data_IF_344934601193
#
_entry.id   IF_344934601193
#
_cell.length_a   1.000
_cell.length_b   1.000
_cell.length_c   1.000
_cell.angle_alpha   90.00
_cell.angle_beta   90.00
_cell.angle_gamma   90.00
#
_symmetry.space_group_name_H-M   'P 1'
#
loop_
_entity.id
_entity.type
_entity.pdbx_description
1 polymer ?
#
# COMPACT_ATOMS: atom_id res chain seq x y z
N UNK A 1 -9.73 3.12 15.79
CA UNK A 1 -8.70 2.94 15.64
C UNK A 1 -8.59 2.88 14.33
N UNK A 2 -8.37 3.91 13.23
CA UNK A 2 -8.02 3.34 11.82
C UNK A 2 -6.47 2.53 11.53
N UNK A 3 -7.32 1.29 11.33
CA UNK A 3 -5.74 0.02 11.28
C UNK A 3 -4.95 0.86 9.69
N UNK A 4 -3.60 0.61 9.72
CA UNK A 4 -3.01 0.93 8.49
C UNK A 4 -2.44 -0.13 8.18
N UNK A 5 -2.87 -0.98 6.74
CA UNK A 5 -2.45 -1.68 6.62
C UNK A 5 -1.48 -1.39 4.85
N UNK A 6 -0.29 -1.85 4.71
CA UNK A 6 0.31 -2.13 3.36
C UNK A 6 0.65 -3.10 3.14
N UNK A 7 -0.03 -2.84 1.59
CA UNK A 7 0.01 -3.91 0.12
C UNK A 7 1.39 -3.95 -0.30
N UNK A 8 2.48 -5.11 -0.12
CA UNK A 8 3.50 -5.26 -1.00
C UNK A 8 3.25 -6.24 -2.41
N UNK A 9 3.03 -5.05 -3.27
CA UNK A 9 2.83 -5.85 -4.51
C UNK A 9 3.69 -4.97 -5.44
N UNK A 10 3.85 -5.49 -6.92
CA UNK A 10 4.32 -5.11 -8.31
C UNK A 10 2.78 -4.95 -9.00
N UNK A 11 2.34 -3.25 -8.74
CA UNK A 11 1.50 -3.04 -9.68
C UNK A 11 -0.13 -3.13 -9.22
N UNK A 12 -0.96 -1.67 -9.66
CA UNK A 12 -2.44 -1.57 -9.32
C UNK A 12 -3.39 -1.36 -8.03
N UNK A 13 -3.47 -0.38 -7.43
CA UNK A 13 -4.44 -0.03 -5.82
C UNK A 13 -3.55 0.32 -4.48
N UNK A 14 -4.22 0.57 -3.81
CA UNK A 14 -4.05 2.15 -2.58
C UNK A 14 -2.85 1.51 -1.54
N UNK A 15 -2.05 2.45 -1.30
CA UNK A 15 -0.77 2.39 -0.56
C UNK A 15 0.21 1.53 -1.20
N UNK A 16 0.44 1.16 -2.76
CA UNK A 16 0.90 0.43 -3.26
C UNK A 16 2.60 0.62 -2.88
N UNK A 17 3.35 -0.49 -2.21
CA UNK A 17 4.66 -0.54 -2.01
C UNK A 17 5.38 -1.40 -2.95
N UNK A 18 6.08 -1.30 -3.46
CA UNK A 18 7.39 -2.42 -4.36
C UNK A 18 8.26 -2.34 -3.69
N UNK A 19 8.17 -3.71 -2.60
CA UNK A 19 8.66 -3.98 -1.91
C UNK A 19 8.93 -5.87 -1.92
N UNK A 20 10.38 -6.35 -1.82
CA UNK A 20 10.14 -7.87 -1.67
C UNK A 20 10.40 -8.05 -0.26
N UNK A 21 8.94 -8.67 0.25
CA UNK A 21 9.21 -8.51 2.16
C UNK A 21 10.34 -9.87 2.40
N UNK A 22 10.48 -10.80 1.74
CA UNK A 22 11.44 -11.65 1.77
C UNK A 22 12.91 -11.31 2.19
N UNK A 23 13.23 -10.14 1.85
CA UNK A 23 14.74 -9.39 1.69
C UNK A 23 14.66 -8.77 3.04
N UNK A 24 12.98 -8.84 3.96
CA UNK A 24 13.43 -8.36 5.37
C UNK A 24 13.30 -9.56 6.16
N UNK A 25 12.47 -10.51 5.49
CA UNK A 25 11.55 -11.93 6.56
C UNK A 25 11.85 -12.94 5.27
N UNK A 26 13.16 -13.33 5.64
CA UNK A 26 13.13 -14.74 4.59
C UNK A 26 12.12 -15.81 4.24
N UNK A 27 11.38 -16.18 5.35
CA UNK A 27 10.69 -17.16 5.68
C UNK A 27 9.00 -16.46 4.79
N UNK A 28 8.82 -15.10 4.49
CA UNK A 28 7.66 -14.89 3.68
C UNK A 28 7.98 -15.07 2.05
N UNK A 29 8.87 -15.78 1.88
CA UNK A 29 9.23 -16.40 0.22
C UNK A 29 8.22 -17.62 0.28
N UNK A 30 7.72 -18.26 1.67
CA UNK A 30 6.92 -19.17 1.40
C UNK A 30 5.98 -19.26 2.23
N UNK A 31 5.25 -17.67 2.28
CA UNK A 31 4.06 -17.56 3.27
C UNK A 31 2.89 -17.89 2.16
N UNK A 32 1.32 -18.44 2.61
CA UNK A 32 0.53 -18.25 1.71
C UNK A 32 -0.04 -17.08 0.74
N UNK A 33 -0.48 -16.96 -0.21
CA UNK A 33 -0.77 -15.96 -1.10
C UNK A 33 -2.35 -15.92 -0.89
N UNK A 34 -3.35 -14.87 -0.48
CA UNK A 34 -2.57 -13.91 0.21
C UNK A 34 -2.28 -14.07 1.87
N UNK A 35 -1.02 -13.33 2.65
CA UNK A 35 -1.17 -13.60 3.98
C UNK A 35 -1.01 -12.19 4.42
N UNK A 36 -1.08 -11.87 5.72
CA UNK A 36 -1.21 -10.68 6.38
C UNK A 36 -0.20 -11.07 7.34
N UNK A 37 0.68 -10.00 8.02
CA UNK A 37 1.37 -9.90 8.79
C UNK A 37 1.28 -8.91 10.21
N UNK A 38 0.91 -9.10 11.41
CA UNK A 38 1.28 -7.74 12.22
C UNK A 38 2.91 -7.64 12.35
N UNK A 39 2.67 -6.42 11.94
CA UNK A 39 4.61 -5.55 12.34
C UNK A 39 4.79 -5.76 13.83
N UNK A 40 4.08 -5.46 14.07
CA UNK A 40 4.58 -4.87 15.86
C UNK A 40 5.57 -5.87 16.82
N UNK A 41 6.48 -5.30 17.20
CA UNK A 41 7.82 -6.29 17.91
C UNK A 41 8.20 -7.36 16.95
N UNK A 42 8.26 -7.31 15.58
CA UNK A 42 9.06 -8.28 14.71
C UNK A 42 10.14 -7.02 13.70
N UNK A 43 10.98 -8.37 12.80
CA UNK A 43 12.02 -7.54 12.02
C UNK A 43 10.99 -6.93 11.10
N UNK A 44 9.91 -7.18 10.63
CA UNK A 44 9.40 -6.59 10.04
C UNK A 44 8.72 -4.85 10.39
N UNK A 45 8.51 -4.93 11.27
CA UNK A 45 8.15 -3.92 12.32
C UNK A 45 9.29 -2.85 12.46
N UNK A 46 10.69 -3.56 12.44
CA UNK A 46 12.15 -2.83 13.15
C UNK A 46 12.33 -2.07 12.34
N UNK A 47 12.32 -2.79 10.97
CA UNK A 47 12.57 -2.57 9.49
C UNK A 47 12.45 -0.82 9.50
N UNK A 48 13.43 0.20 8.45
CA UNK A 48 13.14 1.23 8.60
C UNK A 48 12.16 1.10 7.29
N UNK A 49 10.87 1.50 6.93
CA UNK A 49 9.79 1.92 6.61
C UNK A 49 10.12 1.92 4.93
N UNK A 50 11.11 2.74 4.39
CA UNK A 50 11.63 2.91 3.05
C UNK A 50 12.25 1.70 2.30
N UNK A 51 12.29 0.79 3.36
CA UNK A 51 12.52 -0.63 2.92
C UNK A 51 11.32 -1.20 1.87
N UNK A 52 9.95 -0.84 2.52
CA UNK A 52 8.59 -1.64 2.12
C UNK A 52 8.56 -0.36 0.15
N UNK A 53 8.90 1.01 0.52
CA UNK A 53 8.91 1.99 -0.66
C UNK A 53 9.96 2.08 -2.16
N UNK A 54 10.69 0.67 -1.94
CA UNK A 54 11.09 0.43 -2.87
C UNK A 54 11.97 1.55 -3.69
N UNK A 55 12.13 2.77 -3.40
CA UNK A 55 13.15 3.72 -3.97
C UNK A 55 13.14 5.03 -3.26
N UNK A 56 14.92 5.46 -2.70
CA UNK A 56 15.12 6.16 -1.93
C UNK A 56 14.35 7.92 -3.09
N UNK A 57 13.43 7.96 -4.35
CA UNK A 57 13.47 8.69 -4.89
C UNK A 57 12.29 9.58 -4.37
N UNK A 58 11.63 8.55 -3.61
CA UNK A 58 10.64 9.71 -3.09
C UNK A 58 11.10 10.51 -1.97
N UNK A 59 12.46 10.57 -1.60
CA UNK A 59 13.41 11.24 -0.67
C UNK A 59 12.51 11.41 0.38
N UNK A 60 12.69 11.57 1.96
CA UNK A 60 12.46 12.30 2.60
C UNK A 60 12.39 14.02 3.33
N UNK A 61 10.98 14.43 3.48
CA UNK A 61 11.26 15.55 3.84
C UNK A 61 10.35 16.33 5.01
N UNK A 62 10.61 17.43 5.28
CA UNK A 62 10.31 18.12 7.04
C UNK A 62 8.88 18.68 6.49
N UNK A 63 8.07 18.65 6.79
CA UNK A 63 6.70 18.88 7.48
C UNK A 63 6.71 20.61 8.08
N UNK A 64 6.73 21.50 7.09
CA UNK A 64 6.89 22.97 7.27
C UNK A 64 5.43 23.79 6.86
N UNK A 65 5.10 24.64 8.29
CA UNK A 65 3.86 25.39 7.96
C UNK A 65 2.38 24.28 8.22
N UNK A 66 2.73 23.14 8.37
CA UNK A 66 2.02 22.02 7.94
C UNK A 66 1.59 21.58 7.06
N UNK A 67 2.76 21.71 6.04
CA UNK A 67 2.69 21.15 4.37
C UNK A 67 4.04 20.83 4.60
N UNK A 68 4.48 19.09 3.63
CA UNK A 68 5.37 18.82 3.50
C UNK A 68 6.04 19.66 2.22
N UNK A 69 7.64 20.03 2.65
CA UNK A 69 8.05 20.77 1.96
C UNK A 69 9.08 19.82 1.21
N UNK A 70 8.74 19.58 -0.47
CA UNK A 70 9.21 18.62 -1.18
C UNK A 70 10.30 19.41 -1.92
N UNK A 71 10.78 20.73 -1.84
CA UNK A 71 11.79 21.73 -2.44
C UNK A 71 12.95 21.83 -1.48
N UNK A 72 12.88 21.31 -0.71
CA UNK A 72 14.36 20.86 0.34
C UNK A 72 14.23 19.41 1.15
N UNK A 73 14.24 18.51 0.37
CA UNK A 73 14.42 17.54 0.89
C UNK A 73 15.39 16.50 1.21
N UNK A 74 15.51 16.01 2.38
CA UNK A 74 16.19 16.23 3.97
C UNK A 74 17.55 14.82 3.23
N UNK A 75 18.36 15.09 3.72
CA UNK A 75 20.10 14.17 2.93
C UNK A 75 20.04 13.26 3.45
N UNK A 76 20.50 12.38 2.92
CA UNK A 76 20.21 10.73 3.48
C UNK A 76 21.12 10.30 4.08
N UNK A 77 21.76 11.07 4.46
CA UNK A 77 22.78 11.16 6.27
C UNK A 77 22.23 11.74 7.40
N UNK A 78 21.08 12.31 7.25
CA UNK A 78 20.60 12.84 8.24
C UNK A 78 18.97 12.35 8.42
N UNK A 79 19.04 11.50 7.40
CA UNK A 79 17.76 10.71 7.85
C UNK A 79 17.85 9.43 9.06
N UNK A 80 16.66 9.84 10.25
CA UNK A 80 16.17 9.34 11.17
C UNK A 80 15.66 7.66 10.77
N UNK A 81 15.93 6.42 11.67
CA UNK A 81 14.90 5.73 11.23
C UNK A 81 13.86 5.82 11.88
N UNK A 82 13.03 5.38 10.71
CA UNK A 82 11.77 5.41 11.19
C UNK A 82 10.74 4.09 10.92
N UNK A 83 11.00 3.61 11.72
CA UNK A 83 10.34 2.18 12.17
C UNK A 83 9.23 1.83 10.91
N UNK A 84 8.94 1.17 10.70
CA UNK A 84 7.48 0.24 10.31
C UNK A 84 6.36 -0.03 10.75
N UNK A 85 6.54 -0.30 12.27
CA UNK A 85 5.59 -0.13 13.34
C UNK A 85 5.14 0.91 13.71
N UNK A 86 5.72 2.11 13.64
CA UNK A 86 5.50 2.97 13.66
C UNK A 86 4.28 3.81 12.67
N UNK A 87 4.33 3.23 11.55
CA UNK A 87 4.00 3.70 10.06
C UNK A 87 2.44 3.21 9.60
N UNK A 88 2.49 1.91 10.32
CA UNK A 88 1.62 0.73 9.71
C UNK A 88 1.36 -0.11 10.69
N UNK A 89 0.37 -0.72 10.90
CA UNK A 89 0.31 -2.20 12.27
C UNK A 89 0.57 -3.38 11.33
N UNK A 90 0.38 -3.48 10.02
CA UNK A 90 0.28 -5.48 9.38
C UNK A 90 0.88 -4.27 7.78
N UNK A 91 1.57 -5.72 7.13
CA UNK A 91 1.74 -5.90 5.95
C UNK A 91 0.71 -7.12 5.39
N UNK A 92 0.58 -6.82 4.18
CA UNK A 92 -0.43 -7.34 3.15
C UNK A 92 0.42 -8.29 2.22
N UNK A 93 1.45 -9.64 2.44
CA UNK A 93 1.83 -10.47 1.20
C UNK A 93 0.93 -10.89 0.10
N UNK A 94 0.94 -10.49 -1.18
CA UNK A 94 0.00 -10.84 -2.23
C UNK A 94 0.53 -11.67 -3.54
N UNK A 95 2.27 -11.99 -2.94
CA UNK A 95 2.87 -13.18 -3.42
C UNK A 95 3.97 -12.37 -4.45
N UNK A 96 4.64 -13.17 -5.16
CA UNK A 96 6.23 -12.65 -5.83
C UNK A 96 5.44 -12.29 -7.56
N UNK A 97 6.20 -11.28 -7.54
CA UNK A 97 5.80 -10.54 -9.03
C UNK A 97 4.27 -9.59 -8.93
N UNK A 98 4.16 -9.28 -10.04
CA UNK A 98 3.03 -8.15 -10.31
C UNK A 98 1.87 -9.22 -9.70
N UNK A 99 1.16 -8.29 -9.18
CA UNK A 99 -0.68 -8.90 -9.07
C UNK A 99 -1.16 -8.95 -10.37
N UNK A 100 -1.24 -10.07 -10.68
CA UNK A 100 -2.49 -10.34 -11.86
C UNK A 100 -3.42 -9.37 -11.82
N UNK A 101 -3.24 -8.51 -12.93
CA UNK A 101 -4.39 -7.62 -13.64
C UNK A 101 -4.98 -8.71 -13.41
N UNK A 102 -6.69 -8.58 -12.66
CA UNK A 102 -7.53 -9.39 -12.97
C UNK A 102 -8.48 -8.62 -13.50
N UNK A 103 -8.97 -8.78 -15.09
CA UNK A 103 -10.21 -7.93 -15.33
C UNK A 103 -11.10 -8.26 -14.84
N UNK A 104 -11.88 -6.80 -14.70
CA UNK A 104 -13.52 -6.92 -14.28
C UNK A 104 -14.40 -7.40 -15.23
N UNK A 105 -14.81 -8.99 -14.76
CA UNK A 105 -15.86 -9.40 -15.43
C UNK A 105 -16.94 -8.27 -15.94
N UNK A 106 -17.23 -8.22 -17.05
CA UNK A 106 -18.36 -7.01 -17.26
C UNK A 106 -19.47 -7.21 -16.89
N UNK A 107 -19.83 -8.46 -16.64
CA UNK A 107 -21.52 -9.09 -16.67
C UNK A 107 -21.88 -8.52 -14.92
N UNK A 108 -20.73 -8.31 -13.74
CA UNK A 108 -20.32 -7.97 -12.48
C UNK A 108 -21.41 -6.36 -12.76
N UNK A 109 -21.34 -5.35 -13.57
CA UNK A 109 -22.48 -4.66 -13.74
C UNK A 109 -23.38 -4.48 -13.91
N UNK A 110 -24.20 -5.52 -14.25
CA UNK A 110 -25.83 -6.19 -13.50
C UNK A 110 -25.88 -6.68 -12.13
N UNK A 111 -24.89 -6.44 -11.50
CA UNK A 111 -25.55 -6.70 -9.81
C UNK A 111 -25.11 -5.02 -9.86
N UNK A 112 -26.90 -4.71 -9.25
CA UNK A 112 -26.81 -3.46 -9.24
C UNK A 112 -26.40 -3.09 -7.55
N UNK A 113 -26.71 -4.08 -6.52
CA UNK A 113 -26.34 -4.55 -5.32
C UNK A 113 -24.32 -4.21 -5.11
N UNK A 114 -23.88 -4.98 -6.02
CA UNK A 114 -22.48 -4.86 -5.82
C UNK A 114 -21.88 -3.32 -6.47
N UNK A 115 -22.04 -2.75 -7.57
CA UNK A 115 -22.15 -1.70 -8.15
C UNK A 115 -22.45 -0.75 -6.64
N UNK A 116 -23.58 -0.59 -6.26
CA UNK A 116 -23.96 0.19 -5.03
C UNK A 116 -23.21 0.26 -3.90
N UNK A 117 -22.80 -0.94 -3.27
CA UNK A 117 -21.71 -1.24 -2.47
C UNK A 117 -20.26 -0.65 -2.46
N UNK A 118 -19.88 -1.03 -3.85
CA UNK A 118 -18.60 -0.45 -4.42
C UNK A 118 -18.19 1.38 -4.76
N UNK A 119 -19.56 1.91 -4.75
CA UNK A 119 -19.54 3.35 -5.14
C UNK A 119 -19.76 3.53 -3.45
N UNK A 120 -19.98 3.39 -2.79
CA UNK A 120 -20.42 3.58 -1.39
C UNK A 120 -19.34 3.43 -0.72
N UNK A 121 -18.44 2.35 -1.08
CA UNK A 121 -17.20 2.53 -0.36
C UNK A 121 -15.74 3.11 -0.63
N UNK A 122 -16.27 3.56 -2.42
CA UNK A 122 -15.08 4.75 -3.32
C UNK A 122 -15.56 6.06 -2.25
N UNK A 123 -16.62 5.87 -1.53
CA UNK A 123 -17.41 7.53 -1.45
C UNK A 123 -16.40 7.92 0.24
N UNK A 124 -16.18 6.67 0.83
CA UNK A 124 -15.26 6.41 2.13
C UNK A 124 -13.75 6.85 2.10
N UNK A 125 -13.25 6.82 0.69
CA UNK A 125 -11.95 7.21 0.71
C UNK A 125 -11.89 8.17 0.22
N UNK A 126 -13.10 9.33 -0.35
CA UNK A 126 -12.63 10.23 -0.92
C UNK A 126 -12.04 10.15 -1.82
N UNK A 127 -11.70 8.79 -2.69
CA UNK A 127 -11.15 8.62 -4.05
C UNK A 127 -12.14 8.37 -5.39
N UNK A 128 -12.04 8.85 -6.25
CA UNK A 128 -13.33 8.78 -7.60
C UNK A 128 -13.31 7.83 -8.15
N UNK A 129 -14.35 6.81 -8.30
CA UNK A 129 -14.43 5.54 -8.55
C UNK A 129 -14.26 5.36 -9.90
N UNK A 130 -13.17 5.71 -10.78
CA UNK A 130 -12.92 6.43 -11.79
C UNK A 130 -13.25 4.68 -13.02
N UNK A 131 -12.75 3.89 -12.16
CA UNK A 131 -11.81 2.76 -12.97
C UNK A 131 -13.51 1.90 -12.95
N UNK A 132 -14.10 2.16 -11.87
CA UNK A 132 -15.84 0.87 -12.10
C UNK A 132 -16.75 1.91 -12.99
N UNK A 133 -16.80 3.47 -13.08
CA UNK A 133 -17.75 3.79 -13.51
C UNK A 133 -17.40 3.78 -15.15
N UNK A 134 -16.14 3.72 -15.38
CA UNK A 134 -15.72 3.21 -16.82
C UNK A 134 -15.94 1.82 -17.27
N UNK A 135 -15.73 1.12 -16.72
CA UNK A 135 -15.97 -0.54 -16.86
C UNK A 135 -17.82 -0.73 -16.93
N UNK A 136 -18.13 0.26 -16.08
CA UNK A 136 -19.77 -0.13 -16.08
C UNK A 136 -20.93 1.08 -16.86
N UNK A 137 -20.17 2.03 -17.41
CA UNK A 137 -21.04 3.06 -18.59
C UNK A 137 -21.98 4.22 -16.82
N UNK A 138 -21.02 4.35 -16.01
CA UNK A 138 -22.00 5.57 -14.68
C UNK A 138 -21.54 6.40 -15.01
#
# INVERSE_FOLDING_TARGET
>A
RTHRVVAVTAGHGETRVTADVALLQPDAAFWPVPSIAIVRGTVLGAADFTAYYGSEAMGRFAIRDGKPDFTAPIARDQWRTLRAEGQFDAVLYAGKGPSPTVDLDPARCADKADIQEHLRRAAVTGLPPNRLKQLCGL
#
